data_IF_202049118640
#
_entry.id   IF_202049118640
#
_cell.length_a   1.000
_cell.length_b   1.000
_cell.length_c   1.000
_cell.angle_alpha   90.00
_cell.angle_beta   90.00
_cell.angle_gamma   90.00
#
_symmetry.space_group_name_H-M   'P 1'
#
loop_
_entity.id
_entity.type
_entity.pdbx_description
1 polymer ?
#
# COMPACT_ATOMS: atom_id res chain seq x y z
N UNK A 1 -4.66 -4.13 21.69
CA UNK A 1 -4.52 -5.45 20.25
C UNK A 1 -3.88 -5.02 19.09
N UNK A 2 -3.49 -5.93 18.57
CA UNK A 2 -2.23 -5.59 17.30
C UNK A 2 -2.67 -5.25 16.39
N UNK A 3 -3.25 -4.29 15.90
CA UNK A 3 -3.84 -3.70 14.51
C UNK A 3 -2.65 -4.55 13.48
N UNK A 4 -3.71 -5.42 12.48
CA UNK A 4 -3.36 -5.41 11.18
C UNK A 4 -3.39 -4.15 10.59
N UNK A 5 -2.20 -3.92 10.35
CA UNK A 5 -1.52 -2.56 9.52
C UNK A 5 -1.75 -2.52 7.98
N UNK A 6 -2.40 -3.49 7.32
CA UNK A 6 -2.98 -3.19 6.23
C UNK A 6 -4.08 -4.77 5.90
N UNK A 7 -5.31 -4.46 5.78
CA UNK A 7 -5.90 -5.98 5.77
C UNK A 7 -5.60 -6.74 4.73
N UNK A 8 -4.64 -5.52 3.58
CA UNK A 8 -4.19 -6.82 2.53
C UNK A 8 -3.02 -7.72 2.98
N UNK A 9 -2.26 -7.10 3.33
CA UNK A 9 -1.44 -8.74 4.68
C UNK A 9 -2.20 -9.76 5.05
N UNK A 10 -3.39 -9.12 5.55
CA UNK A 10 -4.14 -10.42 6.01
C UNK A 10 -4.75 -11.29 5.11
N UNK A 11 -4.79 -10.99 3.51
CA UNK A 11 -5.34 -11.64 2.45
C UNK A 11 -4.33 -12.31 2.03
N UNK A 12 -3.00 -11.41 1.70
CA UNK A 12 -2.12 -12.07 0.52
C UNK A 12 -0.94 -12.65 1.06
N UNK A 13 -0.29 -12.23 2.57
CA UNK A 13 0.44 -12.39 3.08
C UNK A 13 0.72 -13.65 3.91
N UNK A 14 -0.41 -13.34 5.03
CA UNK A 14 -0.60 -13.96 5.77
C UNK A 14 -0.65 -15.69 5.12
N UNK A 15 -1.55 -15.88 4.43
CA UNK A 15 -1.91 -17.32 4.07
C UNK A 15 -0.60 -18.10 3.79
N UNK A 16 0.12 -17.34 2.86
CA UNK A 16 1.80 -17.79 2.75
C UNK A 16 2.31 -18.74 3.43
N UNK A 17 2.35 -18.02 4.45
CA UNK A 17 3.54 -18.61 6.24
C UNK A 17 3.44 -20.08 6.49
N UNK A 18 2.10 -20.29 6.59
CA UNK A 18 1.48 -21.93 7.24
C UNK A 18 0.16 -21.64 7.08
N UNK A 19 0.02 -23.30 6.90
CA UNK A 19 -1.40 -23.75 7.20
C UNK A 19 -2.50 -23.20 8.61
N UNK A 20 -2.06 -23.11 9.63
CA UNK A 20 -2.76 -22.42 11.01
C UNK A 20 -2.60 -20.84 10.47
N UNK A 21 -1.75 -20.11 10.04
CA UNK A 21 -2.40 -19.00 9.41
C UNK A 21 -2.98 -18.13 8.33
N UNK A 22 -2.93 -19.32 7.66
CA UNK A 22 -3.95 -19.67 6.27
C UNK A 22 -5.49 -19.35 7.23
N UNK A 23 -5.39 -20.29 8.23
CA UNK A 23 -7.11 -20.69 8.62
C UNK A 23 -7.20 -19.28 9.31
N UNK A 24 -6.60 -18.72 10.07
CA UNK A 24 -6.43 -17.51 11.34
C UNK A 24 -7.34 -16.28 10.67
N UNK A 25 -6.23 -15.74 9.20
CA UNK A 25 -6.83 -15.11 8.52
C UNK A 25 -8.26 -14.89 7.56
N UNK A 26 -8.75 -15.89 7.46
CA UNK A 26 -9.63 -16.61 7.31
C UNK A 26 -11.35 -16.38 8.09
N UNK A 27 -10.52 -16.23 9.53
CA UNK A 27 -11.49 -16.19 10.36
C UNK A 27 -12.43 -15.22 10.32
N UNK A 28 -13.56 -14.92 10.22
CA UNK A 28 -14.68 -13.27 10.48
C UNK A 28 -14.14 -12.59 11.51
N UNK A 29 -13.50 -13.56 12.87
CA UNK A 29 -13.66 -12.48 13.91
C UNK A 29 -12.21 -11.65 13.60
N UNK A 30 -11.23 -12.49 13.11
CA UNK A 30 -9.92 -11.07 12.45
C UNK A 30 -10.41 -10.02 11.59
N UNK A 31 -11.53 -9.91 11.02
CA UNK A 31 -11.75 -8.85 10.48
C UNK A 31 -12.80 -7.70 10.79
N UNK A 32 -13.07 -8.26 12.09
CA UNK A 32 -14.30 -7.20 12.70
C UNK A 32 -13.69 -5.79 12.62
N UNK A 33 -12.45 -5.34 12.78
CA UNK A 33 -11.85 -4.21 12.90
C UNK A 33 -11.10 -4.32 11.51
N UNK A 34 -10.89 -3.45 10.50
CA UNK A 34 -9.91 -3.27 9.37
C UNK A 34 -9.77 -2.10 9.08
N UNK A 35 -8.01 -1.51 9.20
CA UNK A 35 -7.71 -0.66 8.70
C UNK A 35 -6.95 -0.79 6.87
N UNK A 36 -7.50 0.08 6.55
CA UNK A 36 -7.23 -0.05 5.17
C UNK A 36 -6.33 1.57 4.11
N UNK A 37 -5.53 1.17 3.75
CA UNK A 37 -4.12 2.49 3.77
C UNK A 37 -4.45 2.52 2.53
N UNK A 38 -5.69 3.28 1.49
CA UNK A 38 -5.60 3.79 0.11
C UNK A 38 -4.12 4.49 -0.52
N UNK A 39 -3.65 4.01 -0.99
CA UNK A 39 -2.77 5.03 -2.10
C UNK A 39 -3.41 5.13 -3.44
N UNK A 40 -2.79 6.04 -3.50
CA UNK A 40 -3.14 6.92 -5.26
C UNK A 40 -2.71 5.65 -6.35
N UNK A 41 -2.00 5.18 -6.24
CA UNK A 41 -1.37 4.07 -6.95
C UNK A 41 -2.13 2.56 -6.82
N UNK A 42 -2.85 2.49 -5.72
CA UNK A 42 -3.34 0.95 -5.82
C UNK A 42 -4.84 1.38 -6.30
N UNK A 43 -5.21 0.76 -7.18
CA UNK A 43 -6.49 0.74 -7.62
C UNK A 43 -7.92 0.00 -6.58
N UNK A 44 -9.20 1.12 -6.60
CA UNK A 44 -9.76 0.92 -5.64
C UNK A 44 -10.49 -0.87 -5.22
N UNK A 45 -10.18 -1.37 -6.08
CA UNK A 45 -10.54 -2.60 -6.24
C UNK A 45 -10.03 -3.89 -5.45
N UNK A 46 -9.01 -3.17 -4.71
CA UNK A 46 -8.33 -4.19 -3.45
C UNK A 46 -9.14 -4.19 -2.34
N UNK A 47 -9.29 -2.74 -2.00
CA UNK A 47 -10.42 -2.39 -0.86
C UNK A 47 -11.27 -3.08 -1.15
N UNK A 48 -12.14 -2.99 -2.28
CA UNK A 48 -13.41 -4.05 -2.55
C UNK A 48 -13.28 -5.12 -2.32
N UNK A 49 -12.13 -5.92 -2.91
CA UNK A 49 -11.42 -7.41 -2.70
C UNK A 49 -11.52 -7.93 -0.84
N UNK A 50 -10.70 -6.65 -0.27
CA UNK A 50 -10.85 -6.91 1.25
C UNK A 50 -12.23 -6.88 2.02
N UNK A 51 -13.15 -6.03 1.64
CA UNK A 51 -14.70 -5.84 2.21
C UNK A 51 -15.13 -7.38 2.12
N UNK A 52 -14.88 -7.65 1.04
CA UNK A 52 -15.88 -9.44 0.53
C UNK A 52 -15.40 -10.17 1.52
N UNK A 53 -14.38 -10.13 2.55
CA UNK A 53 -13.45 -11.13 3.01
C UNK A 53 -14.25 -10.56 4.54
N UNK A 54 -14.53 -9.41 4.94
CA UNK A 54 -14.98 -8.97 5.87
C UNK A 54 -16.87 -8.85 6.66
N UNK A 55 -17.47 -10.13 6.39
CA UNK A 55 -18.54 -10.28 6.58
C UNK A 55 -19.38 -9.79 8.07
N UNK A 56 -18.20 -9.37 9.09
CA UNK A 56 -18.64 -9.05 10.29
C UNK A 56 -17.68 -7.67 10.59
N UNK A 57 -17.47 -6.95 9.99
CA UNK A 57 -16.86 -6.02 9.85
C UNK A 57 -17.59 -5.34 10.85
N UNK A 58 -17.02 -4.53 11.94
CA UNK A 58 -17.82 -3.85 12.91
C UNK A 58 -17.41 -2.13 12.89
N UNK A 59 -15.87 -2.00 12.47
CA UNK A 59 -15.46 -1.02 12.54
C UNK A 59 -14.17 -0.89 11.25
N UNK A 60 -14.24 0.23 10.39
CA UNK A 60 -13.71 0.46 9.22
C UNK A 60 -12.68 1.71 9.69
N UNK A 61 -11.32 1.45 9.44
CA UNK A 61 -10.52 2.83 8.94
C UNK A 61 -10.01 2.50 7.32
N UNK A 62 -10.11 3.86 6.94
CA UNK A 62 -9.37 4.17 6.08
C UNK A 62 -8.75 5.30 5.75
N UNK A 63 -7.42 5.12 5.30
CA UNK A 63 -6.29 6.62 5.23
C UNK A 63 -6.34 6.26 4.11
N UNK A 64 -6.23 7.86 3.33
CA UNK A 64 -5.60 8.07 1.48
C UNK A 64 -3.97 8.55 1.81
N UNK A 65 -3.39 7.74 1.11
CA UNK A 65 -2.03 8.11 1.29
C UNK A 65 -1.42 8.53 -0.04
N UNK A 66 -1.36 9.83 0.36
CA UNK A 66 -0.84 11.15 -1.26
C UNK A 66 0.04 10.48 -1.35
N UNK A 67 1.41 10.03 -1.86
CA UNK A 67 2.19 10.27 -1.90
C UNK A 67 3.01 10.68 -3.26
N UNK A 68 3.01 12.22 -2.74
CA UNK A 68 3.76 13.19 -3.87
C UNK A 68 5.22 12.59 -4.24
N UNK A 69 5.58 11.97 -5.46
CA UNK A 69 6.85 11.22 -6.14
C UNK A 69 7.37 12.89 -6.48
N UNK A 70 8.41 13.33 -5.79
CA UNK A 70 9.15 14.84 -6.24
C UNK A 70 10.11 13.87 -7.10
N UNK A 71 9.69 13.90 -8.78
CA UNK A 71 10.44 13.60 -9.77
C UNK A 71 11.31 14.52 -9.47
N UNK A 72 12.68 14.14 -9.21
CA UNK A 72 13.86 14.90 -9.26
C UNK A 72 14.53 15.39 -11.05
N UNK A 73 14.37 16.10 -11.17
CA UNK A 73 14.23 16.55 -13.12
C UNK A 73 15.61 17.44 -12.70
N UNK A 74 16.89 16.49 -12.74
CA UNK A 74 17.98 16.54 -12.94
C UNK A 74 18.53 16.43 -14.50
N UNK A 75 17.77 17.17 -15.49
CA UNK A 75 18.70 17.00 -16.57
C UNK A 75 19.42 18.29 -16.73
N UNK A 76 20.58 17.92 -16.67
CA UNK A 76 21.77 18.37 -17.98
C UNK A 76 21.90 19.77 -17.46
N UNK A 77 22.99 20.71 -16.66
CA UNK A 77 23.90 21.14 -16.09
C UNK A 77 25.50 20.82 -17.46
N UNK A 78 25.76 20.24 -18.30
CA UNK A 78 26.72 20.18 -19.24
C UNK A 78 26.72 20.82 -20.55
N UNK A 79 27.57 21.70 -20.68
CA UNK A 79 27.96 22.35 -21.71
C UNK A 79 27.55 23.94 -22.21
N UNK A 80 27.90 25.00 -21.63
CA UNK A 80 28.67 25.78 -22.06
C UNK A 80 29.24 26.93 -20.56
N UNK A 81 30.63 26.50 -21.21
CA UNK A 81 31.97 26.88 -20.67
C UNK A 81 33.20 26.37 -21.74
N UNK A 82 33.43 26.05 -22.49
CA UNK A 82 34.01 26.00 -23.77
C UNK A 82 34.08 26.76 -24.95
N UNK A 83 33.61 28.18 -24.79
CA UNK A 83 33.90 29.09 -26.16
C UNK A 83 34.63 30.20 -25.04
N UNK A 84 35.95 30.22 -25.02
CA UNK A 84 36.24 30.97 -24.25
C UNK A 84 37.91 30.69 -24.45
N UNK A 85 38.47 30.46 -25.18
CA UNK A 85 40.10 29.36 -25.46
C UNK A 85 39.94 29.48 -27.15
N UNK A 86 40.14 30.11 -27.99
CA UNK A 86 41.55 30.52 -29.30
C UNK A 86 40.46 31.66 -29.88
N UNK A 87 41.90 32.54 -30.14
CA UNK A 87 42.63 33.36 -30.98
C UNK A 87 41.63 34.62 -31.00
#
# INVERSE_FOLDING_TARGET
>A
MSLVEDGMTLLDSVPLVCRRWRRLSREPAAWADVDIHVGLIHPPDDAARLLLHAPTLRQLHMEVVITYRRTCANKSKKNYAHKLSRH
#
